data_IF_585201316418
#
_entry.id   IF_585201316418
#
_cell.length_a   1.000
_cell.length_b   1.000
_cell.length_c   1.000
_cell.angle_alpha   90.00
_cell.angle_beta   90.00
_cell.angle_gamma   90.00
#
_symmetry.space_group_name_H-M   'P 1'
#
loop_
_entity.id
_entity.type
_entity.pdbx_description
1 polymer ?
#
# COMPACT_ATOMS: atom_id res chain seq x y z
N UNK A 1 -1.24 -11.13 24.32
CA UNK A 1 -1.08 -12.32 23.67
C UNK A 1 0.50 -12.06 23.45
N UNK A 2 1.09 -13.16 23.47
CA UNK A 2 2.77 -13.29 22.92
C UNK A 2 2.85 -13.78 21.56
N UNK A 3 3.10 -13.63 20.68
CA UNK A 3 3.08 -13.66 19.13
C UNK A 3 4.33 -15.11 19.03
N UNK A 4 3.83 -16.31 18.92
CA UNK A 4 5.07 -17.27 18.97
C UNK A 4 5.38 -18.07 17.29
N UNK A 5 6.47 -19.43 17.40
CA UNK A 5 6.19 -19.80 15.91
C UNK A 5 4.79 -20.99 16.02
N UNK A 6 4.44 -21.13 16.83
CA UNK A 6 3.54 -22.55 17.17
C UNK A 6 2.19 -21.86 16.50
N UNK A 7 1.98 -20.43 16.79
CA UNK A 7 0.76 -19.75 16.26
C UNK A 7 0.60 -19.76 14.92
N UNK A 8 1.77 -19.50 14.34
CA UNK A 8 2.04 -19.13 12.63
C UNK A 8 2.06 -20.59 12.23
N UNK A 9 2.07 -21.96 12.59
CA UNK A 9 2.06 -23.37 11.96
C UNK A 9 0.44 -23.46 11.99
N UNK A 10 -0.15 -23.26 12.66
CA UNK A 10 -1.67 -23.11 12.66
C UNK A 10 -3.02 -22.68 11.64
N UNK A 11 -2.05 -21.67 10.89
CA UNK A 11 -2.52 -20.59 10.08
C UNK A 11 -2.61 -21.08 8.95
N UNK A 12 -0.54 -21.69 8.23
CA UNK A 12 0.11 -22.05 7.79
C UNK A 12 -0.35 -23.58 6.60
N UNK A 13 -1.60 -24.22 7.39
CA UNK A 13 -1.97 -25.17 7.06
C UNK A 13 -2.85 -25.36 5.53
N UNK A 14 -4.05 -24.30 5.97
CA UNK A 14 -5.19 -23.87 5.20
C UNK A 14 -4.27 -23.02 3.92
N UNK A 15 -3.24 -22.46 3.68
CA UNK A 15 -2.06 -21.67 3.13
C UNK A 15 -0.98 -22.44 2.30
N UNK A 16 -0.90 -23.82 2.93
CA UNK A 16 0.07 -24.92 2.05
C UNK A 16 -0.82 -25.40 0.90
N UNK A 17 -2.33 -25.71 1.09
CA UNK A 17 -2.95 -25.74 -0.17
C UNK A 17 -3.43 -24.64 -1.14
N UNK A 18 -3.19 -23.77 -0.91
CA UNK A 18 -3.10 -22.29 -1.66
C UNK A 18 -1.84 -22.13 -2.56
N UNK A 19 -0.46 -22.59 -1.58
CA UNK A 19 0.83 -22.34 -2.51
C UNK A 19 0.71 -23.47 -3.23
N UNK A 20 0.93 -24.68 -2.80
CA UNK A 20 0.96 -25.97 -3.69
C UNK A 20 -0.42 -25.65 -5.30
N UNK A 21 -1.36 -24.49 -4.96
CA UNK A 21 -2.19 -24.55 -6.03
C UNK A 21 -1.64 -23.19 -6.81
N UNK A 22 -0.72 -22.37 -6.40
CA UNK A 22 -0.33 -21.30 -6.56
C UNK A 22 0.45 -21.62 -7.66
N UNK A 23 1.56 -22.43 -7.77
CA UNK A 23 2.09 -23.10 -8.82
C UNK A 23 1.90 -23.51 -10.16
N UNK A 24 0.38 -24.07 -10.33
CA UNK A 24 -0.26 -24.18 -11.23
C UNK A 24 -1.42 -23.17 -11.53
N UNK A 25 -1.34 -22.36 -12.98
CA UNK A 25 -1.36 -21.71 -13.57
C UNK A 25 -3.30 -21.75 -13.16
N UNK A 26 -3.67 -22.74 -13.29
CA UNK A 26 -5.33 -22.49 -13.43
C UNK A 26 -6.01 -22.45 -11.71
N UNK A 27 -5.49 -22.16 -11.05
CA UNK A 27 -5.43 -21.76 -9.39
C UNK A 27 -5.20 -20.60 -8.76
N UNK A 28 -5.55 -19.72 -9.29
CA UNK A 28 -5.66 -17.91 -9.30
C UNK A 28 -7.35 -17.41 -9.08
N UNK A 29 -8.20 -18.01 -8.27
CA UNK A 29 -9.17 -17.69 -7.91
C UNK A 29 -9.79 -16.13 -8.38
N UNK A 30 -8.81 -15.35 -7.16
CA UNK A 30 -8.83 -14.19 -7.40
C UNK A 30 -8.43 -13.27 -8.74
N UNK A 31 -7.45 -13.76 -9.60
CA UNK A 31 -7.12 -13.33 -11.23
C UNK A 31 -8.24 -13.65 -11.52
N UNK A 32 -8.75 -14.82 -12.07
CA UNK A 32 -9.78 -15.43 -12.27
C UNK A 32 -11.07 -14.50 -12.69
N UNK A 33 -11.63 -14.36 -10.97
CA UNK A 33 -12.78 -13.48 -10.21
C UNK A 33 -12.22 -11.51 -10.66
N UNK A 34 -11.16 -11.18 -10.72
CA UNK A 34 -10.78 -10.03 -11.36
C UNK A 34 -11.07 -9.73 -12.65
N UNK A 35 -10.59 -10.60 -13.68
CA UNK A 35 -10.87 -10.96 -14.91
C UNK A 35 -12.19 -11.06 -15.23
N UNK A 36 -13.26 -11.41 -14.69
CA UNK A 36 -14.69 -11.87 -15.14
C UNK A 36 -15.16 -10.48 -14.19
N UNK A 37 -14.96 -9.86 -13.73
CA UNK A 37 -15.22 -8.22 -13.46
C UNK A 37 -14.73 -7.36 -13.96
N UNK A 38 -13.92 -7.18 -14.74
CA UNK A 38 -13.11 -6.77 -15.40
C UNK A 38 -14.00 -6.82 -17.08
N UNK A 39 -14.21 -7.71 -17.17
CA UNK A 39 -14.99 -8.46 -18.63
C UNK A 39 -16.26 -7.67 -18.50
N UNK A 40 -16.82 -8.02 -17.34
CA UNK A 40 -18.53 -7.95 -17.06
C UNK A 40 -18.86 -5.96 -16.71
N UNK A 41 -18.15 -5.35 -16.14
CA UNK A 41 -18.05 -4.50 -15.61
C UNK A 41 -17.28 -3.48 -15.96
N UNK A 42 -16.58 -3.53 -16.76
CA UNK A 42 -15.77 -2.68 -16.81
C UNK A 42 -14.92 -1.71 -16.14
N UNK A 43 -14.92 -1.77 -14.67
CA UNK A 43 -14.27 -0.99 -13.75
C UNK A 43 -13.24 -0.04 -14.03
N UNK A 44 -13.40 1.16 -13.94
CA UNK A 44 -11.70 2.06 -14.23
C UNK A 44 -10.51 1.38 -13.15
N UNK A 45 -11.12 1.47 -11.57
CA UNK A 45 -10.68 1.05 -11.11
C UNK A 45 -11.02 -0.10 -9.65
N UNK A 46 -10.52 -0.85 -9.17
CA UNK A 46 -10.54 -2.15 -8.55
C UNK A 46 -9.91 -1.97 -6.86
N UNK A 47 -10.62 -1.37 -5.78
CA UNK A 47 -9.88 -1.27 -4.48
C UNK A 47 -9.52 -2.82 -4.41
N UNK A 48 -8.57 -3.18 -3.67
CA UNK A 48 -8.55 -4.79 -3.02
C UNK A 48 -7.56 -4.04 -1.39
N UNK A 49 -8.63 -4.04 -0.54
CA UNK A 49 -8.28 -3.65 1.07
C UNK A 49 -8.36 -5.16 1.58
N UNK A 50 -6.55 -4.89 1.55
CA UNK A 50 -5.78 -5.66 2.55
C UNK A 50 -5.45 -5.02 3.70
N UNK A 51 -5.83 -5.88 4.96
CA UNK A 51 -5.45 -5.81 6.17
C UNK A 51 -4.21 -6.08 6.20
N UNK A 52 -2.94 -5.04 7.07
CA UNK A 52 -1.97 -5.34 7.47
C UNK A 52 -1.78 -6.64 8.27
N UNK A 53 -2.10 -7.84 7.92
CA UNK A 53 -1.73 -8.65 8.56
C UNK A 53 -0.56 -9.24 7.79
N UNK A 54 0.55 -9.07 9.02
CA UNK A 54 1.82 -9.35 8.49
C UNK A 54 2.16 -10.82 8.79
N UNK A 55 0.55 -11.76 8.73
CA UNK A 55 0.60 -13.24 9.04
C UNK A 55 -0.13 -13.69 7.98
N UNK A 56 -0.31 -13.14 6.92
CA UNK A 56 -1.39 -13.29 5.94
C UNK A 56 -1.35 -13.32 4.29
N UNK A 57 -1.08 -14.47 3.66
CA UNK A 57 -0.79 -14.88 2.05
C UNK A 57 -2.01 -14.05 1.76
N UNK A 58 -3.18 -13.55 2.12
CA UNK A 58 -3.27 -12.44 1.40
C UNK A 58 -2.47 -10.99 1.29
N UNK A 59 -1.63 -10.58 1.67
CA UNK A 59 -0.86 -9.69 1.28
C UNK A 59 -0.21 -9.82 -0.03
N UNK A 60 0.21 -11.01 -0.33
CA UNK A 60 0.99 -11.49 -0.77
C UNK A 60 0.26 -11.94 -1.93
N UNK A 61 -1.19 -12.51 -2.06
CA UNK A 61 -2.00 -12.74 -3.52
C UNK A 61 -2.26 -11.26 -4.06
N UNK A 62 -2.27 -10.61 -3.47
CA UNK A 62 -3.12 -9.08 -3.97
C UNK A 62 -1.98 -7.96 -4.42
N UNK A 63 -0.64 -8.30 -3.55
CA UNK A 63 0.07 -7.72 -4.94
C UNK A 63 0.25 -8.37 -5.89
N UNK A 64 0.65 -9.42 -5.98
CA UNK A 64 1.02 -9.93 -7.03
C UNK A 64 -0.41 -9.75 -8.74
N UNK A 65 -1.54 -9.42 -7.87
CA UNK A 65 -2.26 -8.86 -9.05
C UNK A 65 -2.74 -7.92 -9.07
N UNK A 66 -2.05 -6.72 -8.09
CA UNK A 66 -2.39 -5.17 -8.33
C UNK A 66 -1.01 -4.72 -9.17
N UNK A 67 -2.05 -3.45 -9.66
CA UNK A 67 -0.80 -2.70 -10.50
C UNK A 67 -0.30 -1.92 -9.79
N UNK A 68 -0.72 -1.49 -8.87
CA UNK A 68 -0.24 -0.44 -7.86
C UNK A 68 -0.77 -0.99 -6.61
N UNK A 69 0.21 -0.86 -5.48
CA UNK A 69 0.24 -0.19 -3.74
C UNK A 69 -0.07 0.89 -3.26
N UNK A 70 -1.16 1.18 -2.63
CA UNK A 70 -1.11 2.18 -1.85
C UNK A 70 -0.90 2.04 -0.28
N UNK A 71 0.15 2.21 0.60
CA UNK A 71 0.65 1.60 1.69
C UNK A 71 0.60 2.76 2.79
N UNK A 72 -0.55 2.81 3.98
CA UNK A 72 -0.76 3.55 4.95
C UNK A 72 -0.37 3.19 6.13
N UNK A 73 0.63 3.88 7.24
CA UNK A 73 1.39 3.59 7.59
C UNK A 73 1.66 5.27 9.13
N UNK A 74 1.42 4.24 10.03
CA UNK A 74 1.55 6.07 11.15
C UNK A 74 2.79 5.97 11.95
N UNK A 75 3.47 7.33 12.46
CA UNK A 75 4.67 7.81 12.72
C UNK A 75 4.72 6.99 14.13
N UNK A 76 5.04 5.78 14.18
CA UNK A 76 4.95 4.64 15.64
C UNK A 76 6.08 3.85 14.86
N UNK A 77 6.87 3.05 16.13
CA UNK A 77 7.65 1.87 15.83
C UNK A 77 7.20 0.85 15.26
N UNK A 78 6.04 0.91 15.61
CA UNK A 78 5.13 -0.42 15.58
C UNK A 78 4.73 -1.04 14.09
N UNK A 79 3.88 0.74 13.85
CA UNK A 79 3.30 0.62 12.29
C UNK A 79 4.95 0.38 11.45
N UNK A 80 6.05 0.98 11.82
CA UNK A 80 7.33 0.67 11.02
C UNK A 80 7.77 -1.01 10.68
N UNK A 81 7.57 -1.42 11.79
CA UNK A 81 8.00 -3.08 11.63
C UNK A 81 6.66 -3.82 10.84
N UNK A 82 5.54 -3.24 10.99
CA UNK A 82 4.79 -4.01 10.05
C UNK A 82 4.99 -3.29 8.41
N UNK A 83 5.47 -2.22 7.97
CA UNK A 83 5.71 -1.39 6.86
C UNK A 83 7.40 -1.72 5.85
N UNK A 84 7.95 -1.98 7.01
CA UNK A 84 9.42 -2.96 6.21
C UNK A 84 8.93 -3.95 5.91
N UNK A 85 8.25 -4.74 6.37
CA UNK A 85 7.81 -5.99 6.19
C UNK A 85 7.28 -5.94 4.80
N UNK A 86 6.50 -5.05 4.52
CA UNK A 86 5.55 -5.03 3.34
C UNK A 86 6.15 -4.51 2.37
N UNK A 87 7.28 -3.58 2.56
CA UNK A 87 8.18 -3.03 1.64
C UNK A 87 8.99 -3.89 1.10
N UNK A 88 9.43 -4.91 1.91
CA UNK A 88 10.39 -6.10 1.42
C UNK A 88 10.07 -7.03 0.48
N UNK A 89 8.68 -7.25 0.87
CA UNK A 89 8.09 -8.14 0.17
C UNK A 89 7.62 -7.43 -1.29
N UNK A 90 7.14 -5.80 -1.31
CA UNK A 90 7.13 -5.30 -2.85
C UNK A 90 8.64 -5.31 -3.50
N UNK A 91 9.36 -5.52 -2.90
CA UNK A 91 11.12 -5.36 -3.74
C UNK A 91 11.21 -6.49 -3.88
N UNK A 92 10.67 -7.68 -3.14
CA UNK A 92 11.16 -8.76 -4.00
C UNK A 92 10.18 -9.53 -5.01
N UNK A 93 9.55 -8.86 -5.30
CA UNK A 93 8.22 -9.30 -6.44
C UNK A 93 9.15 -8.94 -7.67
N UNK A 94 9.62 -10.29 -8.44
CA UNK A 94 10.30 -10.70 -9.42
C UNK A 94 9.89 -9.61 -10.84
N UNK A 95 10.74 -9.23 -11.78
CA UNK A 95 11.02 -8.49 -12.90
C UNK A 95 10.91 -7.16 -12.66
N UNK A 96 9.59 -6.15 -11.79
CA UNK A 96 10.19 -5.13 -11.62
C UNK A 96 8.51 -4.75 -10.09
N UNK A 97 9.65 -4.17 -9.51
CA UNK A 97 8.59 -4.00 -7.80
C UNK A 97 7.36 -3.07 -8.46
N UNK A 98 6.08 -3.28 -8.11
CA UNK A 98 5.01 -2.45 -8.50
C UNK A 98 4.89 -0.75 -8.16
N UNK A 99 4.62 -0.35 -8.69
CA UNK A 99 4.33 1.34 -8.19
C UNK A 99 3.87 1.63 -6.97
N UNK A 100 4.78 1.75 -5.80
CA UNK A 100 4.27 1.78 -4.29
C UNK A 100 3.54 3.49 -4.81
N UNK A 101 2.78 3.93 -3.53
CA UNK A 101 2.43 4.90 -2.71
C UNK A 101 2.54 4.84 -1.00
N UNK A 102 3.48 5.15 -0.54
CA UNK A 102 3.61 5.61 1.05
C UNK A 102 2.75 6.39 1.60
N UNK A 103 1.63 6.28 2.29
CA UNK A 103 0.59 7.57 3.02
C UNK A 103 1.39 7.52 4.76
N UNK A 104 0.97 8.83 5.27
CA UNK A 104 1.84 8.98 6.27
C UNK A 104 0.35 9.60 6.89
N UNK A 105 -0.41 8.31 7.10
CA UNK A 105 -1.53 8.17 7.96
C UNK A 105 -1.89 8.65 9.26
N UNK A 106 -2.81 9.26 9.60
CA UNK A 106 -3.70 10.34 10.68
C UNK A 106 -2.23 11.13 11.41
N UNK A 107 -2.06 11.96 10.50
CA UNK A 107 -1.08 13.52 10.45
C UNK A 107 -1.83 14.41 11.33
N UNK A 108 -1.38 14.66 12.22
CA UNK A 108 -2.07 16.40 13.27
C UNK A 108 -2.41 17.22 11.85
N UNK A 109 -3.56 17.51 11.42
CA UNK A 109 -3.60 18.57 10.59
C UNK A 109 -3.24 20.19 10.96
N UNK A 110 -2.87 20.44 12.20
CA UNK A 110 -2.67 21.40 13.30
C UNK A 110 -1.17 22.04 12.54
N UNK A 111 -0.66 23.22 11.79
CA UNK A 111 0.69 23.27 11.33
C UNK A 111 1.56 24.13 12.60
N UNK A 112 2.55 23.25 12.50
CA UNK A 112 3.62 23.84 13.54
C UNK A 112 4.93 22.90 13.52
N UNK A 113 5.73 22.89 14.31
CA UNK A 113 7.24 22.57 14.35
C UNK A 113 6.92 20.85 14.91
N UNK A 114 6.04 20.64 15.31
CA UNK A 114 5.74 19.23 15.68
C UNK A 114 5.62 18.71 14.48
N UNK A 115 4.21 19.10 13.58
CA UNK A 115 4.08 18.34 12.32
C UNK A 115 5.03 18.06 11.39
N UNK A 116 6.12 19.27 11.54
CA UNK A 116 7.20 19.53 10.56
C UNK A 116 8.23 18.43 11.08
N UNK A 117 8.39 18.32 12.12
CA UNK A 117 9.80 17.53 12.61
C UNK A 117 8.54 15.89 12.58
N UNK A 118 7.54 15.48 12.73
CA UNK A 118 6.99 14.38 12.21
C UNK A 118 6.98 13.60 10.84
N UNK A 119 6.61 14.61 9.79
CA UNK A 119 7.13 14.75 8.58
C UNK A 119 8.57 13.86 7.80
N UNK A 120 9.40 14.77 8.75
CA UNK A 120 10.75 14.54 8.45
C UNK A 120 11.49 13.13 8.78
N UNK A 121 10.73 12.65 9.90
CA UNK A 121 10.99 11.32 10.64
C UNK A 121 10.36 10.34 10.12
N UNK A 122 9.05 10.70 9.82
CA UNK A 122 8.28 9.50 8.22
C UNK A 122 9.30 9.52 7.01
N UNK A 123 9.43 10.85 6.33
CA UNK A 123 10.23 10.92 5.13
C UNK A 123 11.93 9.68 5.85
N UNK A 124 12.50 10.39 6.86
CA UNK A 124 13.74 9.37 6.99
C UNK A 124 13.76 8.25 7.10
N UNK A 125 12.32 7.61 7.68
CA UNK A 125 12.22 5.89 8.37
C UNK A 125 12.07 5.68 7.25
N UNK A 126 10.98 5.96 5.64
CA UNK A 126 10.43 5.58 4.56
C UNK A 126 11.34 5.77 4.18
N UNK A 127 12.58 6.60 3.60
CA UNK A 127 13.58 6.53 2.81
C UNK A 127 14.46 5.44 2.98
N UNK A 128 14.96 5.60 4.24
CA UNK A 128 15.67 4.07 4.64
C UNK A 128 15.07 2.44 4.44
N UNK A 129 13.61 2.34 4.85
CA UNK A 129 12.97 1.39 4.22
C UNK A 129 12.79 0.87 2.94
N UNK A 130 12.72 1.84 1.81
CA UNK A 130 13.35 1.63 0.92
C UNK A 130 14.05 1.63 0.33
N UNK A 131 15.26 2.41 0.84
CA UNK A 131 16.91 2.01 -0.07
C UNK A 131 17.29 0.32 0.68
N UNK A 132 17.02 0.18 2.21
CA UNK A 132 17.36 -1.40 2.38
C UNK A 132 16.36 -2.05 1.53
N UNK A 133 15.24 -2.02 1.07
CA UNK A 133 14.68 -3.22 0.47
C UNK A 133 13.41 -2.92 -0.23
N UNK A 134 13.70 -2.13 -1.33
CA UNK A 134 13.06 -1.74 -2.45
C UNK A 134 13.69 -1.35 -3.82
N UNK A 135 14.53 -0.41 -3.54
CA UNK A 135 15.52 0.19 -4.57
C UNK A 135 16.67 -0.62 -4.98
N UNK A 136 17.00 -1.13 -6.43
CA UNK A 136 18.47 -1.31 -6.79
C UNK A 136 19.30 -0.37 -5.98
N UNK A 137 20.52 -1.19 -5.59
CA UNK A 137 21.48 -1.08 -4.88
C UNK A 137 21.96 0.51 -5.83
N UNK A 138 22.24 0.50 -6.93
CA UNK A 138 22.71 1.36 -8.19
C UNK A 138 21.84 2.55 -8.50
N UNK A 139 20.50 2.22 -8.28
CA UNK A 139 19.28 3.37 -8.41
C UNK A 139 18.42 3.86 -7.83
N UNK A 140 19.47 4.20 -6.94
CA UNK A 140 18.64 4.78 -5.61
C UNK A 140 18.40 6.32 -5.78
N UNK A 141 17.03 6.54 -5.31
CA UNK A 141 16.77 8.36 -5.60
C UNK A 141 17.38 9.01 -4.47
N UNK A 142 17.38 10.34 -4.53
CA UNK A 142 17.92 10.92 -3.83
C UNK A 142 16.54 11.21 -2.27
N UNK A 143 16.74 11.53 -0.95
CA UNK A 143 15.99 11.51 -0.06
C UNK A 143 14.51 12.61 -0.57
N UNK A 144 14.93 13.30 -1.08
CA UNK A 144 13.89 14.58 -1.64
C UNK A 144 13.51 14.36 -2.83
N UNK A 145 13.54 13.40 -3.24
CA UNK A 145 12.85 12.99 -4.76
C UNK A 145 11.13 13.20 -4.41
N UNK A 146 10.37 13.56 -5.53
CA UNK A 146 9.24 14.05 -5.00
C UNK A 146 8.58 12.65 -5.85
N UNK A 147 7.47 12.15 -5.48
CA UNK A 147 6.71 11.25 -6.48
C UNK A 147 7.60 10.12 -6.46
N UNK A 148 8.31 9.67 -5.79
CA UNK A 148 9.57 8.62 -5.75
C UNK A 148 8.63 7.61 -4.15
N UNK A 149 8.54 6.37 -4.73
CA UNK A 149 7.77 5.40 -3.45
C UNK A 149 8.09 5.63 -2.05
N UNK A 150 9.33 6.12 -2.06
CA UNK A 150 9.41 6.70 -0.60
C UNK A 150 9.31 8.00 -0.04
N UNK A 151 8.61 9.02 -1.14
CA UNK A 151 8.44 10.14 -0.37
C UNK A 151 6.75 9.81 -0.10
N UNK A 152 6.64 10.05 1.06
CA UNK A 152 5.31 9.85 1.63
C UNK A 152 4.25 10.77 1.47
N UNK A 153 3.17 10.39 1.00
CA UNK A 153 1.42 11.48 1.14
C UNK A 153 1.39 12.11 2.78
N UNK A 154 1.66 13.23 3.24
CA UNK A 154 0.91 13.55 4.67
C UNK A 154 -0.60 13.64 4.25
N UNK A 155 -1.19 12.38 5.10
CA UNK A 155 -2.92 12.61 4.94
C UNK A 155 -3.47 12.48 6.51
N UNK A 156 -3.90 13.92 6.88
CA UNK A 156 -4.36 14.50 8.12
C UNK A 156 -6.05 13.46 8.31
N UNK A 157 -6.23 12.83 9.18
CA UNK A 157 -7.76 12.59 8.97
C UNK A 157 -8.61 13.28 9.48
N UNK A 158 -9.78 13.75 8.78
CA UNK A 158 -10.96 14.32 9.11
C UNK A 158 -12.13 13.38 10.02
N UNK A 159 -12.34 14.49 11.24
CA UNK A 159 -13.53 13.63 11.74
C UNK A 159 -14.74 13.36 11.42
N UNK A 160 -15.27 14.28 10.46
CA UNK A 160 -16.03 14.33 9.31
C UNK A 160 -17.01 13.15 8.86
N UNK A 161 -15.63 12.77 8.26
CA UNK A 161 -15.40 11.12 7.49
C UNK A 161 -15.88 9.87 8.27
N UNK A 162 -15.64 9.75 10.04
CA UNK A 162 -16.21 8.65 10.59
C UNK A 162 -17.53 8.22 10.58
N UNK A 163 -18.68 9.30 10.47
CA UNK A 163 -19.30 9.23 10.67
C UNK A 163 -20.89 9.15 9.52
N UNK A 164 -20.58 9.49 8.34
CA UNK A 164 -21.13 9.26 6.94
C UNK A 164 -22.42 8.61 7.18
N UNK A 165 -23.76 8.98 6.84
CA UNK A 165 -24.66 8.03 6.61
C UNK A 165 -24.70 7.61 5.10
N UNK A 166 -24.18 8.45 3.75
CA UNK A 166 -24.28 8.49 2.71
C UNK A 166 -23.15 8.60 2.00
N UNK A 167 -22.42 8.64 0.77
CA UNK A 167 -21.08 8.74 0.40
C UNK A 167 -21.43 10.50 -0.39
N UNK A 168 -22.58 10.69 -0.50
CA UNK A 168 -23.12 12.32 -0.91
C UNK A 168 -22.26 13.10 0.47
N UNK A 169 -22.51 13.13 1.80
CA UNK A 169 -21.88 13.53 2.63
C UNK A 169 -20.67 14.15 2.89
N UNK A 170 -20.05 13.01 2.06
CA UNK A 170 -18.48 13.11 2.33
C UNK A 170 -17.64 13.81 1.06
N UNK A 171 -18.43 13.98 -0.06
CA UNK A 171 -18.23 14.30 -1.25
C UNK A 171 -17.57 15.77 -1.28
N UNK A 172 -18.38 16.62 -0.42
CA UNK A 172 -17.69 17.94 0.17
C UNK A 172 -16.05 18.18 0.52
N UNK A 173 -16.08 17.06 1.19
CA UNK A 173 -14.90 17.00 1.96
C UNK A 173 -13.84 16.30 1.40
N UNK A 174 -13.75 15.23 0.66
CA UNK A 174 -12.60 14.52 -0.40
C UNK A 174 -12.62 15.55 -1.29
N UNK A 175 -13.08 16.47 -1.78
CA UNK A 175 -12.77 17.45 -3.02
C UNK A 175 -11.96 18.76 -2.14
N UNK A 176 -11.28 18.66 -0.93
CA UNK A 176 -10.24 19.37 -0.57
C UNK A 176 -9.70 18.91 -0.11
N UNK A 177 -8.08 19.72 -0.12
CA UNK A 177 -7.00 19.12 0.80
C UNK A 177 -7.09 18.30 1.72
N UNK A 178 -6.34 17.56 2.29
CA UNK A 178 -5.72 16.60 1.05
C UNK A 178 -6.01 16.02 0.77
N UNK A 179 -7.24 15.47 0.69
CA UNK A 179 -8.48 14.30 -0.10
C UNK A 179 -7.57 14.37 -1.71
N UNK A 180 -8.46 15.20 -2.27
CA UNK A 180 -8.47 15.94 -3.70
C UNK A 180 -6.65 15.62 -3.83
N UNK A 181 -5.77 15.98 -3.17
CA UNK A 181 -4.33 16.15 -3.59
C UNK A 181 -3.70 14.61 -3.45
N UNK A 182 -4.30 13.73 -2.44
CA UNK A 182 -4.12 12.74 -2.16
C UNK A 182 -4.66 11.93 -3.47
N UNK A 183 -6.45 11.98 -3.91
CA UNK A 183 -6.60 11.94 -5.53
C UNK A 183 -5.64 12.22 -6.59
N UNK A 184 -4.82 13.43 -6.36
CA UNK A 184 -4.29 13.71 -7.42
C UNK A 184 -3.00 12.58 -7.64
N UNK A 185 -2.14 12.35 -6.29
CA UNK A 185 -1.28 11.39 -6.25
C UNK A 185 -0.95 10.17 -6.51
N UNK A 186 -2.47 9.30 -6.33
CA UNK A 186 -3.01 8.25 -6.65
C UNK A 186 -3.05 8.08 -8.10
N UNK A 187 -4.15 8.87 -9.11
CA UNK A 187 -4.06 8.84 -10.27
C UNK A 187 -2.72 9.03 -10.83
N UNK A 188 -2.11 9.68 -10.47
CA UNK A 188 -0.57 9.84 -11.41
C UNK A 188 0.03 8.31 -11.12
N UNK A 189 0.41 7.98 -9.99
CA UNK A 189 0.76 6.56 -9.87
C UNK A 189 0.30 5.72 -10.41
N UNK A 190 -1.01 5.70 -10.42
CA UNK A 190 -2.10 4.08 -11.61
C UNK A 190 -1.63 4.54 -13.04
N UNK A 191 -1.18 5.67 -13.37
CA UNK A 191 -1.39 6.22 -14.99
C UNK A 191 0.26 5.44 -14.85
N UNK A 192 1.15 5.59 -14.19
CA UNK A 192 2.58 5.17 -14.26
C UNK A 192 2.38 3.43 -14.61
N UNK A 193 1.79 2.80 -13.25
CA UNK A 193 1.33 1.67 -13.52
C UNK A 193 0.95 1.09 -14.47
N UNK A 194 0.08 1.33 -15.40
CA UNK A 194 -0.77 0.94 -16.60
C UNK A 194 0.08 1.11 -17.60
N UNK A 195 0.89 2.40 -17.75
CA UNK A 195 2.03 2.14 -18.94
C UNK A 195 2.96 0.91 -18.71
N UNK A 196 3.68 0.56 -17.56
CA UNK A 196 4.69 -0.18 -17.25
C UNK A 196 4.27 -1.66 -17.68
N UNK A 197 2.38 -1.79 -17.02
CA UNK A 197 1.88 -3.05 -17.43
C UNK A 197 1.77 -3.26 -19.02
N UNK A 198 1.85 -2.36 -19.98
CA UNK A 198 1.47 -2.85 -21.52
C UNK A 198 2.03 -3.73 -22.20
N UNK A 199 3.48 -4.51 -21.79
CA UNK A 199 4.24 -5.44 -22.73
C UNK A 199 3.34 -6.84 -22.15
#
# INVERSE_FOLDING_TARGET
GVVDEHYLEKLARLDYEILAGLADPAFRPLAKLLEHLKREFKPEYVFLDCRAGLHDLGGLAVHVVSHASVVFGLDSEQSWQGLRCLIRRLGQIEGAAPACLVIQAMEDGTPGSRQKEARERFLEQSYKAFCDEYYDEEKVPNIDSSGEPHDPFPLAYDPRIAGYQSLKDTVQILQQPPYSEFFKRFTDLVGRARTDAAI
#
